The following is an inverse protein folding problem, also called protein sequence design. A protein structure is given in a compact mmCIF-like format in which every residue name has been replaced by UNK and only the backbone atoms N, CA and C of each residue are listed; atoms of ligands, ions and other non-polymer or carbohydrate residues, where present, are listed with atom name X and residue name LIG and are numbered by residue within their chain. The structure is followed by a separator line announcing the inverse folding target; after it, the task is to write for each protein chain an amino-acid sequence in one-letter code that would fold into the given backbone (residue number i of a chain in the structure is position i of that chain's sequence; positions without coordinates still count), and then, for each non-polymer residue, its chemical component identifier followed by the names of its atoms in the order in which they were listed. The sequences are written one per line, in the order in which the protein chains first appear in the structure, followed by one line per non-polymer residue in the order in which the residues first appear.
data_IF_103506191593
#
_entry.id   IF_103506191593
#
_cell.length_a   1.000
_cell.length_b   1.000
_cell.length_c   1.000
_cell.angle_alpha   90.00
_cell.angle_beta   90.00
_cell.angle_gamma   90.00
#
_symmetry.space_group_name_H-M   'P 1'
#
loop_
_entity.id
_entity.type
_entity.pdbx_description
1 polymer ?
#
# COMPACT_ATOMS: atom_id res chain seq x y z
N UNK A 1 -20.37 -6.36 -10.25
CA UNK A 1 -19.00 -6.76 -9.03
C UNK A 1 -18.25 -6.38 -9.30
N UNK A 2 -17.48 -5.50 -8.26
CA UNK A 2 -17.65 -5.16 -6.69
C UNK A 2 -18.13 -3.97 -6.57
N UNK A 3 -19.04 -4.02 -5.30
CA UNK A 3 -19.29 -2.37 -4.91
C UNK A 3 -18.13 -1.44 -4.66
N UNK A 4 -18.06 0.03 -4.89
CA UNK A 4 -17.75 1.00 -4.70
C UNK A 4 -18.04 1.76 -3.18
N UNK A 5 -17.72 0.59 -2.69
CA UNK A 5 -18.03 1.33 -0.79
C UNK A 5 -17.06 2.36 -1.03
N UNK A 6 -17.69 3.87 -0.94
CA UNK A 6 -17.05 5.03 -0.71
C UNK A 6 -15.63 5.32 -0.04
N UNK A 7 -14.67 5.26 -0.88
CA UNK A 7 -13.19 5.00 -1.10
C UNK A 7 -12.87 6.77 -0.36
N UNK A 8 -12.64 6.59 0.80
CA UNK A 8 -12.42 8.23 1.16
C UNK A 8 -10.96 8.79 -0.09
N UNK A 9 -11.24 10.19 -0.04
CA UNK A 9 -10.08 10.64 -1.12
C UNK A 9 -8.57 10.24 -0.98
N UNK A 10 -8.73 9.84 0.90
CA UNK A 10 -7.10 9.01 0.87
C UNK A 10 -6.75 8.20 0.67
N UNK A 11 -7.63 7.19 0.71
CA UNK A 11 -7.48 5.87 0.19
C UNK A 11 -7.51 5.89 -1.23
N UNK A 12 -7.80 6.65 -1.99
CA UNK A 12 -7.74 7.13 -3.45
C UNK A 12 -6.35 7.23 -3.65
N UNK A 13 -6.26 8.34 -3.34
CA UNK A 13 -4.71 8.23 -3.17
C UNK A 13 -3.71 7.22 -2.66
N UNK A 14 -3.68 6.84 -1.82
CA UNK A 14 -2.56 5.25 -1.24
C UNK A 14 -3.25 4.09 -2.85
N UNK A 15 -4.52 3.84 -2.95
CA UNK A 15 -4.75 3.01 -4.17
C UNK A 15 -3.69 3.81 -5.60
N UNK A 16 -3.54 4.77 -6.03
CA UNK A 16 -3.22 5.43 -6.83
C UNK A 16 -1.51 5.16 -6.92
N UNK A 17 -1.05 5.59 -5.95
CA UNK A 17 0.50 5.02 -5.38
C UNK A 17 0.99 3.75 -5.52
N UNK A 18 -0.15 3.09 -5.09
CA UNK A 18 0.08 1.71 -5.77
C UNK A 18 0.41 1.28 -6.89
N UNK A 19 -0.57 1.89 -7.12
CA UNK A 19 -0.95 1.73 -9.22
C UNK A 19 0.34 1.59 -9.73
N UNK A 20 0.45 2.89 -9.62
CA UNK A 20 1.25 4.23 -10.11
C UNK A 20 3.63 2.98 -9.97
N UNK A 21 3.29 2.75 -8.68
CA UNK A 21 4.15 2.47 -8.65
C UNK A 21 4.63 0.69 -8.87
N UNK A 22 3.31 -0.36 -9.19
CA UNK A 22 3.37 -1.48 -9.62
C UNK A 22 3.69 -1.02 -11.54
N UNK A 23 3.39 -0.12 -11.73
CA UNK A 23 3.39 0.61 -13.50
C UNK A 23 5.28 0.57 -13.79
N UNK A 24 5.66 1.69 -12.80
CA UNK A 24 6.62 2.13 -13.03
C UNK A 24 7.84 1.05 -12.67
N UNK A 25 7.65 0.41 -11.38
CA UNK A 25 8.97 -0.41 -10.82
C UNK A 25 8.50 -2.17 -11.34
N UNK A 26 7.36 -2.30 -11.60
CA UNK A 26 7.04 -4.35 -11.33
C UNK A 26 6.52 -4.74 -10.29
N UNK A 27 6.47 -3.64 -9.12
CA UNK A 27 6.72 -4.14 -7.56
C UNK A 27 5.80 -3.22 -7.04
N UNK A 28 4.98 -3.52 -5.63
CA UNK A 28 4.11 -2.63 -4.90
C UNK A 28 4.80 -1.67 -4.11
N UNK A 29 4.93 -0.88 -4.03
CA UNK A 29 5.34 0.54 -2.79
C UNK A 29 5.31 -0.13 -1.33
N UNK A 30 6.42 -0.05 -0.46
CA UNK A 30 6.49 -0.60 0.69
C UNK A 30 5.54 0.81 1.40
N UNK A 31 5.26 0.50 2.91
CA UNK A 31 4.59 1.60 3.70
C UNK A 31 5.38 3.01 4.40
N UNK A 32 6.77 2.76 3.89
CA UNK A 32 7.21 4.03 4.01
C UNK A 32 7.43 4.57 2.66
N UNK A 33 7.16 3.95 1.46
CA UNK A 33 7.01 4.72 0.07
C UNK A 33 5.54 5.30 0.21
N UNK A 34 4.85 4.40 0.57
CA UNK A 34 3.42 5.09 0.77
C UNK A 34 3.15 6.46 1.33
N UNK A 35 3.51 6.39 3.31
CA UNK A 35 3.58 7.37 3.65
C UNK A 35 4.08 8.56 3.40
N UNK A 36 5.29 8.61 2.49
CA UNK A 36 6.06 9.94 2.25
C UNK A 36 4.98 10.10 0.80
N UNK A 37 4.28 9.61 -0.23
CA UNK A 37 3.93 10.01 -1.08
C UNK A 37 2.90 10.57 -0.96
N UNK A 38 1.63 10.16 -0.27
CA UNK A 38 0.92 10.62 0.60
C UNK A 38 0.94 11.66 1.49
N UNK A 39 1.90 11.67 1.90
CA UNK A 39 1.96 12.81 2.80
C UNK A 39 1.24 12.05 4.65
N UNK A 40 1.72 10.79 4.53
CA UNK A 40 1.26 10.92 6.21
C UNK A 40 2.01 10.65 6.66
N UNK A 41 2.15 11.16 8.16
CA UNK A 41 3.56 11.74 8.89
C UNK A 41 3.66 10.32 10.22
N UNK A 42 2.99 9.28 9.60
CA UNK A 42 3.43 7.64 10.89
C UNK A 42 3.19 6.74 9.45
N UNK A 43 3.90 5.36 9.85
CA UNK A 43 3.73 4.37 8.79
C UNK A 43 2.80 3.56 9.52
N UNK A 44 2.63 3.43 10.86
CA UNK A 44 1.00 3.32 11.24
C UNK A 44 -0.40 3.36 10.37
N UNK A 45 -0.19 4.80 10.04
CA UNK A 45 -1.43 5.70 9.84
C UNK A 45 -1.69 4.67 8.23
N UNK A 46 -0.85 4.41 7.59
CA UNK A 46 -0.67 3.88 6.29
C UNK A 46 -1.17 2.15 6.49
N UNK A 47 -0.15 1.85 7.55
CA UNK A 47 -0.82 0.29 7.32
C UNK A 47 -2.54 -0.09 7.99
N UNK A 48 -2.87 1.29 8.96
CA UNK A 48 -4.15 0.84 9.13
C UNK A 48 -5.52 0.94 7.87
N UNK A 49 -4.69 2.16 7.33
CA UNK A 49 -5.52 2.32 5.86
C UNK A 49 -5.65 1.29 5.21
N UNK A 50 -4.24 0.81 4.90
CA UNK A 50 -4.49 -0.35 4.25
C UNK A 50 -5.12 -1.87 4.66
N UNK A 51 -4.72 -1.74 5.98
CA UNK A 51 -5.88 -2.83 6.35
C UNK A 51 -7.62 -3.07 6.01
N UNK A 52 -8.11 -1.59 6.49
CA UNK A 52 -9.31 -1.10 5.48
C UNK A 52 -9.37 -1.62 4.14
N UNK A 53 -8.61 -1.20 3.61
CA UNK A 53 -8.60 -1.71 1.56
C UNK A 53 -8.60 -3.20 1.59
N UNK A 54 -7.75 -3.99 2.24
CA UNK A 54 -7.81 -5.03 2.36
C UNK A 54 -8.87 -6.08 2.79
N UNK A 55 -9.35 -5.45 3.60
CA UNK A 55 -10.95 -5.99 4.35
C UNK A 55 -12.34 -5.20 3.51
N UNK A 56 -12.12 -4.64 2.69
CA UNK A 56 -12.48 -4.08 1.57
C UNK A 56 -12.53 -4.92 0.28
N UNK A 57 -11.47 -5.76 0.00
CA UNK A 57 -11.26 -6.47 -1.33
C UNK A 57 -10.58 -5.49 -2.24
N UNK A 58 -10.06 -4.38 -1.81
CA UNK A 58 -9.70 -3.44 -2.82
C UNK A 58 -8.08 -3.91 -3.27
N UNK A 59 -7.18 -4.08 -1.95
CA UNK A 59 -5.76 -4.81 -2.23
C UNK A 59 -5.69 -5.70 -1.62
N UNK A 60 -4.79 -7.02 -2.28
CA UNK A 60 -4.29 -8.01 -1.18
C UNK A 60 -2.78 -7.92 -1.17
N UNK A 61 -2.34 -7.69 0.17
CA UNK A 61 -0.87 -8.07 0.24
C UNK A 61 -0.70 -9.29 0.43
N UNK A 62 0.07 -9.89 -0.40
CA UNK A 62 0.86 -11.44 -0.87
C UNK A 62 2.09 -10.81 0.34
N UNK A 63 1.68 -11.66 1.20
CA UNK A 63 3.37 -11.47 2.30
C UNK A 63 4.66 -11.66 1.86
N UNK A 64 5.04 -12.34 0.73
CA UNK A 64 5.98 -12.76 -0.39
C UNK A 64 7.28 -12.26 -0.47
N UNK A 65 6.97 -11.05 0.11
CA UNK A 65 8.51 -9.53 -0.04
C UNK A 65 8.87 -8.83 0.52
N UNK A 66 8.44 -9.02 2.39
CA UNK A 66 8.97 -7.83 3.30
C UNK A 66 10.47 -8.07 3.90
N UNK A 67 10.96 -9.64 3.54
CA UNK A 67 12.23 -9.81 4.23
C UNK A 67 13.04 -10.53 3.34
N UNK A 68 13.99 -9.81 3.53
CA UNK A 68 15.52 -10.13 2.21
C UNK A 68 17.00 -9.10 2.78
N UNK A 69 17.21 -9.46 4.58
CA UNK A 69 18.08 -8.65 4.65
C UNK A 69 19.02 -9.63 4.83
N UNK A 70 20.12 -9.67 3.88
CA UNK A 70 20.90 -10.58 3.76
C UNK A 70 22.73 -9.77 4.68
N UNK A 71 22.96 -10.17 5.72
CA UNK A 71 24.69 -10.18 5.78
C UNK A 71 25.36 -11.10 6.00
N UNK A 72 26.26 -11.49 6.06
CA UNK A 72 27.14 -12.74 5.42
C UNK A 72 28.24 -12.81 4.88
N UNK A 73 29.55 -11.75 5.22
CA UNK A 73 30.87 -12.44 5.13
C UNK A 73 31.52 -11.64 6.46
#
# INVERSE_FOLDING_TARGET
MSRDGVVSPRQESILRVIRNSIIDCGEGPTVRQIGGRVGLPSTSSVVYQLGRLEGLGLISRSCRRWRSCRLGT
#
